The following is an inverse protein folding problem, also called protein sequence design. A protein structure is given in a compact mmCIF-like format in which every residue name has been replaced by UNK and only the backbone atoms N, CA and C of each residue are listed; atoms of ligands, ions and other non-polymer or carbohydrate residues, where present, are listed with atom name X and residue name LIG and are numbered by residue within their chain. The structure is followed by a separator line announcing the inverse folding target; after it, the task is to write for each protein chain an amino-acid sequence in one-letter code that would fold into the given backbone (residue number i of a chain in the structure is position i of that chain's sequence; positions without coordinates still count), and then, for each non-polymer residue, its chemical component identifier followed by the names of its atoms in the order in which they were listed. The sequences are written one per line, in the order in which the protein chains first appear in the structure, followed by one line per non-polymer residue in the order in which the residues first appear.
data_IF_336274020529
#
_entry.id   IF_336274020529
#
_cell.length_a   1.000
_cell.length_b   1.000
_cell.length_c   1.000
_cell.angle_alpha   90.00
_cell.angle_beta   90.00
_cell.angle_gamma   90.00
#
_symmetry.space_group_name_H-M   'P 1'
#
loop_
_entity.id
_entity.type
_entity.pdbx_description
1 polymer ?
#
# COMPACT_ATOMS: atom_id res chain seq x y z
N UNK A 1 -24.12 -8.58 -17.07
CA UNK A 1 -22.69 -8.81 -16.52
C UNK A 1 -23.10 -10.29 -15.67
N UNK A 2 -22.20 -11.51 -15.36
CA UNK A 2 -22.62 -12.48 -14.37
C UNK A 2 -22.73 -11.88 -13.19
N UNK A 3 -23.44 -11.81 -13.01
CA UNK A 3 -23.65 -11.15 -11.45
C UNK A 3 -22.73 -11.75 -10.44
N UNK A 4 -22.01 -12.97 -10.54
CA UNK A 4 -21.15 -14.05 -9.56
C UNK A 4 -19.56 -12.99 -9.96
N UNK A 5 -19.24 -12.72 -10.82
CA UNK A 5 -18.12 -11.90 -11.19
C UNK A 5 -17.88 -11.05 -10.48
N UNK A 6 -19.25 -9.80 -10.63
CA UNK A 6 -19.23 -8.69 -9.63
C UNK A 6 -19.35 -8.88 -8.51
N UNK A 7 -19.70 -9.52 -7.88
CA UNK A 7 -20.25 -9.87 -6.06
C UNK A 7 -18.68 -10.80 -5.78
N UNK A 8 -17.86 -11.45 -6.25
CA UNK A 8 -16.84 -12.06 -6.51
C UNK A 8 -15.63 -10.98 -5.93
N UNK A 9 -15.66 -10.16 -6.99
CA UNK A 9 -14.59 -8.97 -6.94
C UNK A 9 -15.42 -7.45 -5.58
N UNK A 10 -16.39 -7.63 -5.46
CA UNK A 10 -16.98 -6.82 -4.25
C UNK A 10 -16.57 -7.10 -2.88
N UNK A 11 -16.73 -8.33 -2.78
CA UNK A 11 -16.01 -9.30 -1.46
C UNK A 11 -15.05 -9.34 -1.76
N UNK A 12 -13.92 -9.31 -2.73
CA UNK A 12 -13.01 -9.41 -2.50
C UNK A 12 -12.02 -7.81 -1.88
N UNK A 13 -12.57 -6.67 -2.23
CA UNK A 13 -12.76 -5.52 -1.98
C UNK A 13 -12.93 -5.36 -0.90
N UNK A 14 -13.78 -5.98 -0.33
CA UNK A 14 -14.74 -5.39 1.16
C UNK A 14 -13.71 -6.40 2.28
N UNK A 15 -12.77 -7.38 1.59
CA UNK A 15 -11.88 -8.02 2.86
C UNK A 15 -11.02 -7.06 3.57
N UNK A 16 -10.76 -6.07 2.79
CA UNK A 16 -9.88 -5.75 3.34
C UNK A 16 -10.18 -4.10 4.56
N UNK A 17 -9.44 -4.13 5.64
CA UNK A 17 -9.55 -3.33 6.49
C UNK A 17 -10.26 -1.48 6.19
N UNK A 18 -11.44 -1.45 6.88
CA UNK A 18 -12.19 -0.05 6.85
C UNK A 18 -13.09 -0.07 5.20
N UNK A 19 -13.71 -1.16 4.47
CA UNK A 19 -14.55 -0.69 3.50
C UNK A 19 -15.51 -1.34 3.73
N UNK A 20 -16.47 -1.04 2.94
CA UNK A 20 -17.73 -2.26 3.38
C UNK A 20 -18.29 -2.28 1.74
N UNK A 21 -20.10 -2.85 1.83
CA UNK A 21 -19.75 -3.56 0.21
C UNK A 21 -20.54 -2.17 -0.30
N UNK A 22 -21.25 -1.41 0.31
CA UNK A 22 -21.69 -0.37 -0.48
C UNK A 22 -20.90 0.48 -0.92
N UNK A 23 -19.59 0.75 -0.28
CA UNK A 23 -18.27 1.42 -1.24
C UNK A 23 -17.65 0.63 -2.13
N UNK A 24 -17.45 -0.45 -1.73
CA UNK A 24 -17.20 -1.41 -2.63
C UNK A 24 -17.83 -1.53 -3.81
N UNK A 25 -18.75 -1.73 -4.43
CA UNK A 25 -19.27 -1.80 -5.15
C UNK A 25 -19.78 -0.67 -5.95
N UNK A 26 -19.39 0.77 -5.21
CA UNK A 26 -19.01 2.38 -6.18
C UNK A 26 -18.53 2.31 -6.57
N UNK A 27 -17.35 1.70 -5.92
CA UNK A 27 -15.37 1.92 -6.53
C UNK A 27 -15.76 1.04 -8.14
N UNK A 28 -16.24 -0.45 -7.20
CA UNK A 28 -16.02 -1.14 -8.69
C UNK A 28 -17.19 -0.57 -9.94
N UNK A 29 -18.11 0.19 -10.00
CA UNK A 29 -19.15 0.69 -10.66
C UNK A 29 -18.13 1.72 -11.60
N UNK A 30 -17.81 2.88 -10.33
CA UNK A 30 -16.89 3.85 -11.16
C UNK A 30 -15.84 3.44 -12.20
N UNK A 31 -15.31 2.43 -12.02
CA UNK A 31 -14.06 1.87 -13.03
C UNK A 31 -15.03 1.34 -14.06
N UNK A 32 -15.83 0.91 -13.68
CA UNK A 32 -16.57 -0.38 -15.27
C UNK A 32 -17.35 0.98 -16.22
N UNK A 33 -17.51 2.19 -15.49
CA UNK A 33 -18.12 2.91 -16.41
C UNK A 33 -17.22 3.69 -17.64
N UNK A 34 -15.61 3.55 -16.87
CA UNK A 34 -14.87 3.71 -17.82
C UNK A 34 -13.53 3.10 -18.18
N UNK A 35 -13.94 2.30 -19.58
CA UNK A 35 -12.74 1.11 -19.78
C UNK A 35 -11.24 1.42 -19.48
N UNK A 36 -10.79 2.96 -19.74
CA UNK A 36 -9.25 3.20 -20.16
C UNK A 36 -8.97 3.39 -18.42
N UNK A 37 -10.01 4.01 -17.84
CA UNK A 37 -9.65 4.26 -16.31
C UNK A 37 -9.58 2.97 -15.69
N UNK A 38 -10.32 1.70 -16.04
CA UNK A 38 -10.20 0.47 -15.44
C UNK A 38 -8.70 -0.30 -15.51
N UNK A 39 -8.72 -0.49 -17.24
CA UNK A 39 -7.34 -0.80 -17.49
C UNK A 39 -6.47 -0.32 -17.48
N UNK A 40 -5.75 1.06 -17.14
CA UNK A 40 -4.78 2.20 -15.99
C UNK A 40 -4.95 1.62 -14.65
N UNK A 41 -6.15 1.07 -14.47
CA UNK A 41 -6.10 0.79 -12.73
C UNK A 41 -5.55 -0.73 -12.85
N UNK A 42 -5.73 -1.19 -13.84
CA UNK A 42 -5.35 -2.97 -13.61
C UNK A 42 -3.68 -2.85 -13.80
N UNK A 43 -3.26 -2.26 -15.05
CA UNK A 43 -1.66 -2.48 -15.41
C UNK A 43 -1.09 -1.20 -13.90
N UNK A 44 -1.65 -0.52 -13.24
CA UNK A 44 -0.65 0.17 -12.14
C UNK A 44 -0.59 -0.82 -11.14
N UNK A 45 -1.75 -2.02 -10.97
CA UNK A 45 -1.76 -2.95 -9.74
C UNK A 45 -0.86 -4.13 -10.21
N UNK A 46 -0.68 -4.61 -11.77
CA UNK A 46 0.36 -5.63 -12.17
C UNK A 46 1.84 -4.91 -11.86
N UNK A 47 2.21 -3.81 -11.75
CA UNK A 47 3.29 -2.96 -12.00
C UNK A 47 3.45 -2.75 -10.43
N UNK A 48 2.79 -2.81 -9.20
CA UNK A 48 2.43 -2.74 -8.00
C UNK A 48 3.12 -4.07 -7.36
N UNK A 49 2.80 -4.81 -7.87
CA UNK A 49 2.62 -6.38 -7.71
C UNK A 49 3.90 -6.79 -8.14
N UNK A 50 4.51 -6.75 -9.33
CA UNK A 50 5.82 -6.80 -10.06
C UNK A 50 6.79 -5.94 -9.32
N UNK A 51 7.12 -4.94 -9.20
CA UNK A 51 7.67 -3.54 -8.25
C UNK A 51 7.96 -3.79 -7.18
N UNK A 52 7.00 -3.77 -6.58
CA UNK A 52 6.99 -3.73 -4.91
C UNK A 52 7.55 -4.88 -4.04
N UNK A 53 8.44 -4.97 -3.37
CA UNK A 53 8.95 -5.76 -2.39
C UNK A 53 9.15 -5.06 -0.90
N UNK A 54 8.78 -6.16 0.14
CA UNK A 54 9.77 -5.49 1.40
C UNK A 54 11.30 -5.27 1.26
N UNK A 55 11.28 -4.43 2.43
CA UNK A 55 12.33 -3.88 2.71
C UNK A 55 13.27 -4.87 3.81
N UNK A 56 14.41 -4.79 3.25
CA UNK A 56 15.35 -6.32 4.03
C UNK A 56 15.71 -5.86 5.47
N UNK A 57 15.86 -4.58 5.73
CA UNK A 57 16.69 -3.93 6.88
C UNK A 57 15.38 -3.51 7.66
N UNK A 58 14.41 -3.19 7.25
CA UNK A 58 13.57 -2.55 8.10
C UNK A 58 11.95 -2.82 8.16
N UNK A 59 11.75 -3.86 7.41
CA UNK A 59 10.35 -4.42 6.89
C UNK A 59 9.45 -3.53 6.00
N UNK A 60 9.81 -1.87 5.69
CA UNK A 60 9.17 -1.35 4.63
C UNK A 60 8.93 -1.48 3.67
N UNK A 61 8.01 -0.94 2.77
CA UNK A 61 7.51 -0.97 1.24
C UNK A 61 9.09 -0.66 0.70
N UNK A 62 9.40 -1.12 -0.62
CA UNK A 62 10.71 -0.62 -1.15
C UNK A 62 10.21 -1.20 -2.87
N UNK A 63 11.34 -0.16 -3.68
CA UNK A 63 11.08 -1.36 -5.53
C UNK A 63 12.16 -2.03 -5.43
N UNK A 64 13.73 -1.69 -4.56
CA UNK A 64 14.83 -2.20 -4.67
C UNK A 64 15.17 -2.81 -3.68
N UNK A 65 15.12 -3.39 -3.00
CA UNK A 65 15.09 -4.32 -1.71
C UNK A 65 15.31 -3.42 -0.45
N UNK A 66 16.10 -2.43 -0.67
CA UNK A 66 16.19 -1.38 0.51
C UNK A 66 15.05 -0.26 0.07
N UNK A 67 14.51 0.44 1.06
CA UNK A 67 12.84 1.69 1.35
C UNK A 67 14.29 2.65 0.93
N UNK A 68 13.62 4.06 0.26
CA UNK A 68 13.84 4.94 0.62
C UNK A 68 14.28 4.99 1.75
N UNK A 69 13.99 5.61 2.99
CA UNK A 69 14.44 5.76 4.20
C UNK A 69 15.75 5.35 4.43
N UNK A 70 16.16 4.12 3.82
CA UNK A 70 17.20 3.60 4.55
C UNK A 70 18.22 3.49 3.81
N UNK A 71 17.72 4.33 2.50
CA UNK A 71 19.13 4.78 1.53
C UNK A 71 19.39 6.04 1.50
N UNK A 72 18.36 6.80 2.26
CA UNK A 72 19.10 8.40 2.87
C UNK A 72 19.66 8.55 3.67
N UNK A 73 21.07 9.30 3.37
CA UNK A 73 22.61 9.27 4.22
C UNK A 73 21.97 10.68 5.30
N UNK A 74 21.39 11.37 4.64
CA UNK A 74 20.31 12.89 5.89
C UNK A 74 20.09 11.82 6.35
N UNK A 75 19.70 10.95 6.77
CA UNK A 75 18.37 10.14 7.86
C UNK A 75 20.09 9.94 9.31
N UNK A 76 19.15 9.64 10.63
CA UNK A 76 19.96 9.59 11.67
C UNK A 76 19.96 7.89 11.80
N UNK A 77 20.80 7.27 11.41
CA UNK A 77 21.28 5.80 11.56
C UNK A 77 20.83 5.30 12.99
N UNK A 78 21.46 5.84 13.66
CA UNK A 78 21.31 5.80 15.27
C UNK A 78 20.43 5.61 15.99
N UNK A 79 18.65 6.19 15.40
CA UNK A 79 18.15 5.76 16.15
C UNK A 79 16.89 5.51 15.16
N UNK A 80 16.25 4.69 15.75
CA UNK A 80 15.05 3.45 15.27
C UNK A 80 14.03 3.81 16.08
N UNK A 81 12.74 3.90 15.00
CA UNK A 81 11.33 3.76 15.29
C UNK A 81 10.88 2.93 14.92
N UNK A 82 10.42 1.79 16.15
CA UNK A 82 10.05 0.95 15.96
C UNK A 82 8.64 0.72 15.64
N UNK A 83 7.59 -0.03 14.89
CA UNK A 83 6.26 0.41 14.49
C UNK A 83 5.51 -1.03 13.83
N UNK A 84 4.04 -1.09 14.96
CA UNK A 84 3.23 -2.31 14.04
C UNK A 84 3.37 -2.19 12.86
N UNK A 85 2.87 -1.52 12.40
CA UNK A 85 2.75 -1.98 10.58
C UNK A 85 3.25 -0.34 9.82
N UNK A 86 3.21 -0.55 8.11
CA UNK A 86 3.00 0.18 7.36
C UNK A 86 3.14 1.52 7.64
N UNK A 87 1.44 1.30 7.96
CA UNK A 87 0.87 2.78 7.88
C UNK A 87 0.86 3.56 9.02
N UNK A 88 1.38 2.89 9.92
CA UNK A 88 2.02 3.51 11.45
C UNK A 88 3.39 4.79 10.90
N UNK A 89 3.87 3.64 10.30
CA UNK A 89 5.06 4.44 9.60
C UNK A 89 4.85 5.58 8.73
N UNK A 90 4.51 5.38 7.97
CA UNK A 90 3.57 6.43 6.84
C UNK A 90 2.87 7.66 7.61
N UNK A 91 2.17 7.38 8.63
CA UNK A 91 1.63 8.97 9.46
C UNK A 91 2.80 9.21 10.30
N UNK A 92 3.82 8.84 10.71
CA UNK A 92 4.99 9.57 11.26
C UNK A 92 5.97 10.02 10.28
N UNK A 93 6.26 9.81 9.36
CA UNK A 93 6.75 10.09 7.99
C UNK A 93 6.54 11.42 7.42
N UNK A 94 4.64 11.02 7.13
CA UNK A 94 4.15 12.47 6.91
C UNK A 94 4.21 13.89 7.78
N UNK A 95 4.31 13.43 8.81
CA UNK A 95 4.39 14.25 10.04
C UNK A 95 5.78 15.48 9.51
N UNK A 96 6.60 14.91 9.09
CA UNK A 96 7.92 15.81 8.68
C UNK A 96 9.10 15.98 9.96
N UNK A 97 8.40 15.33 11.03
CA UNK A 97 8.90 16.08 12.29
C UNK A 97 10.38 14.88 12.62
N UNK A 98 10.41 13.69 12.43
CA UNK A 98 11.06 12.42 12.27
C UNK A 98 12.13 12.45 11.69
N UNK A 99 13.64 12.25 11.81
CA UNK A 99 14.89 12.19 10.93
C UNK A 99 15.05 10.94 11.58
N UNK A 100 15.08 9.95 12.33
CA UNK A 100 15.50 8.66 12.56
C UNK A 100 15.06 7.42 11.31
N UNK A 101 15.40 6.41 11.43
CA UNK A 101 15.13 5.27 10.26
C UNK A 101 13.92 4.15 11.14
N UNK A 102 12.99 3.21 10.45
CA UNK A 102 11.78 2.54 10.81
C UNK A 102 12.41 1.32 11.15
N UNK A 103 12.01 0.54 11.90
CA UNK A 103 11.55 -1.22 12.03
C UNK A 103 10.07 -1.25 12.07
N UNK A 104 9.52 -2.16 10.92
CA UNK A 104 8.05 -3.10 11.20
C UNK A 104 8.07 -4.00 11.94
N UNK A 105 7.38 -4.18 12.52
CA UNK A 105 6.59 -5.70 12.81
C UNK A 105 6.25 -6.36 12.40
N UNK A 106 5.55 -5.85 11.56
CA UNK A 106 4.32 -6.36 11.06
C UNK A 106 3.35 -6.81 11.60
N UNK A 107 2.71 -6.55 12.67
CA UNK A 107 2.11 -7.18 13.62
C UNK A 107 2.71 -7.77 14.54
#
# INVERSE_FOLDING_TARGET
MPESIFNEIVESIRTNEGLTKKTSERLLVNLLLNKDKLDEFINQLNKVNQLISTCKICGYLSENNKCLVCSLDNRNQNTICIVSTILDAKNIENANKYKGVYHILNG
#
